data_IF_998923443162
#
_entry.id   IF_998923443162
#
_cell.length_a   1.000
_cell.length_b   1.000
_cell.length_c   1.000
_cell.angle_alpha   90.00
_cell.angle_beta   90.00
_cell.angle_gamma   90.00
#
_symmetry.space_group_name_H-M   'P 1'
#
loop_
_entity.id
_entity.type
_entity.pdbx_description
1 polymer ?
#
# COMPACT_ATOMS: atom_id res chain seq x y z
N UNK A 1 -47.00 -21.75 71.39
CA UNK A 1 -46.48 -20.54 70.93
C UNK A 1 -45.01 -21.14 70.96
N UNK A 2 -44.00 -21.78 72.00
CA UNK A 2 -42.56 -22.21 71.77
C UNK A 2 -42.20 -22.90 70.75
N UNK A 3 -42.98 -24.11 70.67
CA UNK A 3 -42.57 -24.73 69.60
C UNK A 3 -42.80 -24.44 67.88
N UNK A 4 -43.44 -23.94 67.93
CA UNK A 4 -44.05 -22.59 66.30
C UNK A 4 -42.66 -22.31 66.46
N UNK A 5 -42.33 -21.18 67.25
CA UNK A 5 -40.90 -20.38 66.90
C UNK A 5 -39.84 -21.58 66.43
N UNK A 6 -39.85 -22.58 67.41
CA UNK A 6 -38.39 -23.14 67.27
C UNK A 6 -38.83 -23.96 65.55
N UNK A 7 -39.81 -24.42 65.36
CA UNK A 7 -40.22 -24.29 63.55
C UNK A 7 -39.66 -23.66 62.47
N UNK A 8 -39.88 -22.51 62.71
CA UNK A 8 -39.40 -21.15 62.02
C UNK A 8 -38.16 -21.04 62.12
N UNK A 9 -37.95 -20.93 63.10
CA UNK A 9 -36.07 -20.75 63.00
C UNK A 9 -35.27 -22.12 62.38
N UNK A 10 -35.99 -23.29 62.57
CA UNK A 10 -35.42 -24.64 61.99
C UNK A 10 -35.42 -24.46 60.22
N UNK A 11 -36.49 -23.87 59.80
CA UNK A 11 -36.53 -23.53 58.22
C UNK A 11 -35.94 -22.55 58.18
N UNK A 12 -36.00 -21.18 58.74
CA UNK A 12 -35.17 -20.02 58.17
C UNK A 12 -33.34 -20.33 58.30
N UNK A 13 -33.22 -21.33 59.25
CA UNK A 13 -31.68 -21.67 59.05
C UNK A 13 -31.59 -23.13 58.18
N UNK A 14 -32.29 -23.60 57.70
CA UNK A 14 -31.96 -24.31 56.35
C UNK A 14 -32.08 -23.47 55.39
N UNK A 15 -32.95 -23.00 55.10
CA UNK A 15 -33.21 -21.67 53.78
C UNK A 15 -31.65 -20.96 54.11
N UNK A 16 -31.32 -20.70 54.57
CA UNK A 16 -29.75 -19.71 55.02
C UNK A 16 -28.77 -20.57 54.25
N UNK A 17 -28.71 -21.73 55.37
CA UNK A 17 -27.49 -22.74 54.72
C UNK A 17 -27.70 -23.30 53.41
N UNK A 18 -28.97 -23.69 52.62
CA UNK A 18 -28.92 -23.94 51.21
C UNK A 18 -28.13 -22.80 50.45
N UNK A 19 -28.73 -21.38 50.62
CA UNK A 19 -28.29 -20.64 49.91
C UNK A 19 -26.60 -19.95 50.02
N UNK A 20 -26.11 -20.52 51.02
CA UNK A 20 -24.89 -20.30 51.29
C UNK A 20 -23.89 -21.63 50.29
N UNK A 21 -24.89 -22.77 50.53
CA UNK A 21 -24.35 -23.61 49.64
C UNK A 21 -24.25 -23.65 48.13
N UNK A 22 -25.24 -22.85 47.68
CA UNK A 22 -25.62 -22.38 46.42
C UNK A 22 -24.52 -21.58 45.85
N UNK A 23 -24.23 -20.69 46.58
CA UNK A 23 -23.62 -19.51 46.30
C UNK A 23 -21.64 -19.88 46.03
N UNK A 24 -21.73 -21.03 46.98
CA UNK A 24 -19.97 -21.37 46.68
C UNK A 24 -19.94 -22.20 45.76
N UNK A 25 -20.82 -23.31 45.24
CA UNK A 25 -20.91 -24.14 43.83
C UNK A 25 -20.80 -23.02 42.51
N UNK A 26 -21.43 -22.01 42.39
CA UNK A 26 -21.30 -20.78 41.84
C UNK A 26 -20.11 -20.00 41.38
N UNK A 27 -19.51 -20.09 42.95
CA UNK A 27 -18.57 -19.34 42.58
C UNK A 27 -17.35 -20.43 42.19
N UNK A 28 -17.04 -21.45 42.56
CA UNK A 28 -16.30 -22.37 42.34
C UNK A 28 -16.02 -22.11 41.09
N UNK A 29 -17.63 -22.80 40.28
CA UNK A 29 -17.49 -22.67 39.35
C UNK A 29 -17.12 -21.38 37.90
N UNK A 30 -17.25 -20.22 38.68
CA UNK A 30 -17.11 -19.51 37.68
C UNK A 30 -15.37 -19.47 37.93
N UNK A 31 -14.88 -19.40 39.19
CA UNK A 31 -13.45 -19.69 38.68
C UNK A 31 -12.72 -20.81 38.18
N UNK A 32 -13.76 -21.60 37.90
CA UNK A 32 -13.07 -22.79 36.72
C UNK A 32 -12.94 -22.18 35.34
N UNK A 33 -14.38 -21.38 35.16
CA UNK A 33 -14.54 -20.97 33.81
C UNK A 33 -13.29 -19.99 33.56
N UNK A 34 -12.88 -19.17 34.78
CA UNK A 34 -12.09 -17.87 34.66
C UNK A 34 -10.97 -18.92 34.16
N UNK A 35 -10.09 -19.69 34.91
CA UNK A 35 -8.80 -20.05 34.54
C UNK A 35 -9.08 -20.66 33.46
N UNK A 36 -10.20 -21.42 32.66
CA UNK A 36 -10.39 -21.65 31.10
C UNK A 36 -10.18 -20.46 30.30
N UNK A 37 -10.48 -19.48 30.62
CA UNK A 37 -10.30 -18.49 29.82
C UNK A 37 -8.78 -18.18 29.55
N UNK A 38 -8.10 -17.58 30.93
CA UNK A 38 -6.59 -17.27 31.19
C UNK A 38 -5.78 -18.13 30.57
N UNK A 39 -5.91 -19.38 29.91
CA UNK A 39 -5.62 -20.18 29.22
C UNK A 39 -5.27 -20.17 27.68
N UNK A 40 -6.73 -19.67 27.73
CA UNK A 40 -7.00 -19.33 25.77
C UNK A 40 -6.67 -18.15 25.68
N UNK A 41 -6.43 -17.09 27.07
CA UNK A 41 -5.56 -15.70 26.25
C UNK A 41 -4.52 -16.06 26.14
N UNK A 42 -3.86 -16.86 26.98
CA UNK A 42 -2.40 -17.44 27.19
C UNK A 42 -1.82 -18.09 25.69
N UNK A 43 -3.00 -18.60 25.04
CA UNK A 43 -2.76 -19.26 23.53
C UNK A 43 -3.02 -17.91 22.80
N UNK A 44 -3.84 -17.18 22.95
CA UNK A 44 -3.81 -16.32 22.16
C UNK A 44 -2.92 -15.79 21.87
N UNK A 45 -2.10 -14.95 22.80
CA UNK A 45 -1.06 -14.15 22.85
C UNK A 45 0.12 -15.01 22.13
N UNK A 46 0.43 -16.19 22.37
CA UNK A 46 1.69 -17.00 21.78
C UNK A 46 1.46 -16.69 20.24
N UNK A 47 0.14 -16.88 19.68
CA UNK A 47 -0.36 -16.93 18.54
C UNK A 47 -0.24 -15.09 17.71
N UNK A 48 -0.54 -14.67 18.68
CA UNK A 48 0.28 -13.07 18.10
C UNK A 48 1.39 -12.40 17.99
N UNK A 49 2.70 -12.93 19.09
CA UNK A 49 3.48 -13.41 19.34
C UNK A 49 4.03 -13.85 17.74
N UNK A 50 3.82 -14.75 17.18
CA UNK A 50 3.89 -15.68 16.16
C UNK A 50 3.41 -14.79 14.76
N UNK A 51 2.52 -14.36 14.40
CA UNK A 51 1.58 -13.39 13.53
C UNK A 51 2.91 -12.38 13.37
N UNK A 52 3.21 -11.45 14.73
CA UNK A 52 4.04 -10.27 14.45
C UNK A 52 5.53 -10.45 14.22
N UNK A 53 5.93 -12.12 14.69
CA UNK A 53 7.36 -12.07 13.68
C UNK A 53 7.30 -12.67 11.94
N UNK A 54 5.89 -13.10 11.68
CA UNK A 54 5.38 -13.33 10.45
C UNK A 54 5.41 -12.21 9.34
N UNK A 55 4.48 -11.31 10.06
CA UNK A 55 4.88 -9.60 9.30
C UNK A 55 5.27 -9.03 9.58
N UNK A 56 6.64 -9.00 10.46
CA UNK A 56 8.22 -8.60 10.18
C UNK A 56 8.75 -9.30 8.74
N UNK A 57 9.23 -10.46 9.16
CA UNK A 57 9.40 -11.20 7.79
C UNK A 57 8.47 -10.82 6.66
N UNK A 58 7.59 -10.54 6.24
CA UNK A 58 6.62 -10.47 4.99
C UNK A 58 7.27 -9.15 4.69
N UNK A 59 7.18 -8.15 5.72
CA UNK A 59 8.07 -6.50 5.28
C UNK A 59 9.09 -6.38 4.58
N UNK A 60 9.79 -7.28 5.23
CA UNK A 60 11.39 -7.33 4.80
C UNK A 60 11.64 -8.37 3.52
N UNK A 61 11.07 -8.74 3.13
CA UNK A 61 10.34 -9.28 1.56
C UNK A 61 10.21 -8.50 0.84
N UNK A 62 8.92 -7.45 1.44
CA UNK A 62 8.36 -6.23 0.18
C UNK A 62 9.51 -5.11 -0.09
N UNK A 63 10.47 -4.91 1.09
CA UNK A 63 11.27 -4.03 0.88
C UNK A 63 12.38 -4.80 -0.55
N UNK A 64 12.93 -5.92 -0.54
CA UNK A 64 13.42 -6.59 -1.39
C UNK A 64 12.84 -6.70 -2.99
N UNK A 65 11.75 -6.81 -2.93
CA UNK A 65 11.03 -6.70 -4.05
C UNK A 65 10.64 -5.48 -4.34
N UNK A 66 10.45 -4.36 -3.42
CA UNK A 66 10.79 -3.00 -4.34
C UNK A 66 11.96 -2.58 -4.55
N UNK A 67 13.12 -2.86 -4.05
CA UNK A 67 14.56 -2.49 -4.85
C UNK A 67 14.34 -3.55 -6.22
N UNK A 68 14.49 -4.58 -5.94
CA UNK A 68 14.19 -5.40 -7.42
C UNK A 68 13.31 -4.75 -8.73
N UNK A 69 12.57 -4.76 -8.24
CA UNK A 69 11.52 -3.46 -9.16
C UNK A 69 12.06 -2.63 -9.63
N UNK A 70 12.66 -1.96 -8.96
CA UNK A 70 13.15 -0.35 -9.34
C UNK A 70 14.57 -1.11 -10.05
N UNK A 71 15.40 -1.94 -9.90
CA UNK A 71 16.59 -2.48 -11.06
C UNK A 71 16.19 -2.86 -11.77
N UNK A 72 14.94 -3.89 -11.89
CA UNK A 72 14.47 -4.25 -13.69
C UNK A 72 14.03 -3.33 -14.31
N UNK A 73 13.21 -2.47 -13.63
CA UNK A 73 13.23 -0.63 -14.13
C UNK A 73 14.14 -0.40 -15.63
N UNK A 74 15.47 -0.82 -14.07
CA UNK A 74 16.47 0.26 -15.04
C UNK A 74 16.86 -0.13 -16.09
N UNK A 75 17.23 -1.35 -15.76
CA UNK A 75 17.51 -2.72 -17.07
C UNK A 75 16.20 -2.87 -18.23
N UNK A 76 15.27 -2.64 -17.79
CA UNK A 76 13.97 -2.51 -19.04
C UNK A 76 14.31 -1.03 -19.79
N UNK A 77 14.53 -0.42 -19.08
CA UNK A 77 14.74 1.11 -19.67
C UNK A 77 16.34 1.26 -20.53
N UNK A 78 17.19 0.65 -20.05
CA UNK A 78 18.41 0.47 -20.81
C UNK A 78 18.36 -0.27 -22.14
N UNK A 79 17.35 -1.42 -22.10
CA UNK A 79 17.24 -2.65 -23.36
C UNK A 79 16.67 -1.68 -24.03
N UNK A 80 15.65 -0.94 -23.65
CA UNK A 80 14.51 -0.39 -24.75
C UNK A 80 15.43 0.97 -25.62
N UNK A 81 16.53 1.51 -24.89
CA UNK A 81 17.59 2.36 -25.53
C UNK A 81 18.29 1.36 -26.59
N UNK A 82 18.54 0.17 -26.47
CA UNK A 82 19.63 -1.13 -27.30
C UNK A 82 18.36 -1.20 -28.62
N UNK A 83 17.14 -1.51 -28.27
CA UNK A 83 16.51 -2.37 -29.11
C UNK A 83 15.63 -0.81 -30.17
N UNK A 84 16.03 -0.55 -29.73
CA UNK A 84 15.39 0.77 -30.64
C UNK A 84 15.90 0.67 -32.11
N UNK A 85 15.44 1.03 -33.42
CA UNK A 85 15.68 1.04 -34.67
C UNK A 85 17.76 1.83 -35.20
N UNK A 86 17.43 3.44 -34.26
CA UNK A 86 18.58 4.13 -35.31
C UNK A 86 18.60 5.14 -33.73
N UNK A 87 19.51 4.66 -32.61
CA UNK A 87 19.33 5.77 -31.37
C UNK A 87 20.15 6.72 -32.09
N UNK A 88 19.53 7.83 -32.48
CA UNK A 88 20.15 9.04 -32.02
C UNK A 88 20.13 8.99 -30.48
N UNK A 89 21.47 10.41 -29.68
CA UNK A 89 22.09 10.16 -29.01
C UNK A 89 20.80 10.13 -27.91
N UNK A 90 20.36 10.10 -26.91
CA UNK A 90 19.53 10.41 -25.59
C UNK A 90 19.32 11.49 -25.35
N UNK A 91 18.65 12.68 -25.02
CA UNK A 91 18.94 14.07 -24.51
C UNK A 91 19.12 14.04 -22.94
N UNK A 92 19.71 15.03 -22.40
CA UNK A 92 20.31 15.08 -21.01
C UNK A 92 18.80 15.54 -20.65
N UNK A 93 19.13 15.74 -19.51
CA UNK A 93 17.70 16.42 -18.69
C UNK A 93 18.00 18.48 -18.76
N UNK A 94 19.24 18.35 -19.15
CA UNK A 94 19.26 19.82 -19.24
C UNK A 94 18.59 20.10 -20.33
N UNK A 95 19.16 19.20 -21.50
CA UNK A 95 18.91 19.75 -23.02
C UNK A 95 17.16 19.44 -23.17
N UNK A 96 16.54 18.74 -22.02
CA UNK A 96 14.98 18.13 -22.14
C UNK A 96 14.67 19.62 -21.72
N UNK A 97 15.24 20.31 -20.40
CA UNK A 97 14.46 21.37 -19.92
C UNK A 97 15.10 22.57 -20.75
N UNK A 98 15.68 22.45 -21.33
CA UNK A 98 15.82 23.81 -22.26
C UNK A 98 15.01 24.04 -23.65
N UNK A 99 13.77 23.13 -23.60
CA UNK A 99 13.07 23.22 -24.69
C UNK A 99 11.51 23.75 -24.02
N UNK A 100 11.46 25.28 -24.87
CA UNK A 100 10.35 26.72 -24.56
C UNK A 100 9.11 26.31 -25.71
N UNK A 101 8.42 26.82 -25.18
CA UNK A 101 6.81 27.42 -26.01
C UNK A 101 7.79 27.99 -27.33
N UNK A 102 7.13 27.78 -28.35
CA UNK A 102 7.42 28.43 -29.96
C UNK A 102 8.43 27.60 -30.83
N UNK A 103 9.68 27.14 -30.02
CA UNK A 103 10.62 26.52 -30.42
C UNK A 103 10.15 25.66 -31.79
N UNK A 104 10.73 25.59 -33.26
CA UNK A 104 10.52 24.61 -34.34
C UNK A 104 10.49 22.85 -33.61
N UNK A 105 10.03 22.38 -34.90
CA UNK A 105 10.27 21.18 -34.34
C UNK A 105 12.21 20.70 -35.35
N UNK A 106 12.94 21.55 -35.87
CA UNK A 106 13.53 21.76 -36.33
C UNK A 106 15.23 21.83 -34.66
N UNK A 107 14.41 23.16 -34.16
CA UNK A 107 15.67 23.71 -32.87
C UNK A 107 15.21 22.33 -31.62
N UNK A 108 13.94 21.65 -31.82
CA UNK A 108 13.68 20.34 -30.98
C UNK A 108 14.83 19.16 -31.37
N UNK A 109 14.40 18.96 -32.77
CA UNK A 109 15.10 17.83 -33.22
C UNK A 109 16.94 17.90 -32.66
N UNK A 110 17.34 19.36 -33.08
CA UNK A 110 19.05 19.52 -32.81
C UNK A 110 19.32 19.33 -31.54
N UNK A 111 18.67 19.53 -30.60
CA UNK A 111 18.34 19.51 -29.04
C UNK A 111 18.42 18.37 -28.46
N UNK A 112 17.38 17.68 -29.13
CA UNK A 112 16.88 16.48 -28.25
C UNK A 112 17.28 15.40 -29.27
N UNK A 113 17.44 15.53 -30.45
CA UNK A 113 17.48 14.81 -31.52
C UNK A 113 16.28 13.68 -31.95
N UNK A 114 16.48 12.58 -32.64
CA UNK A 114 14.15 12.17 -33.05
C UNK A 114 13.82 11.60 -31.86
N UNK A 115 12.74 11.79 -32.05
CA UNK A 115 11.54 11.33 -30.76
C UNK A 115 11.35 10.01 -31.56
N UNK A 116 10.82 8.87 -30.10
CA UNK A 116 10.43 7.46 -30.15
C UNK A 116 9.45 7.49 -30.47
N UNK A 117 8.28 7.90 -30.49
CA UNK A 117 7.08 8.03 -31.13
C UNK A 117 6.74 9.16 -31.41
N UNK A 118 6.30 9.44 -32.60
CA UNK A 118 5.17 10.23 -33.36
C UNK A 118 4.12 10.05 -33.94
N UNK A 119 3.09 10.85 -32.97
CA UNK A 119 1.67 10.83 -33.15
C UNK A 119 0.72 12.01 -33.63
N UNK A 120 0.01 12.08 -34.89
CA UNK A 120 0.04 13.16 -35.45
C UNK A 120 -1.88 12.96 -35.16
N UNK A 121 -2.53 13.67 -34.15
CA UNK A 121 -3.87 13.63 -33.85
C UNK A 121 -4.92 14.80 -35.36
N UNK A 122 -6.15 14.11 -35.19
CA UNK A 122 -6.92 14.40 -36.51
C UNK A 122 -7.33 16.47 -36.26
N UNK A 123 -6.45 16.81 -35.36
CA UNK A 123 -6.82 18.51 -35.36
C UNK A 123 -5.11 18.90 -35.73
N UNK A 124 -4.36 18.41 -36.81
CA UNK A 124 -2.90 18.57 -37.02
C UNK A 124 -2.11 19.12 -35.60
N UNK A 125 -2.17 18.56 -34.71
CA UNK A 125 -1.74 18.44 -33.84
C UNK A 125 -0.60 17.38 -33.77
N UNK A 126 0.77 17.55 -33.37
CA UNK A 126 1.70 16.07 -34.11
C UNK A 126 1.66 16.56 -32.29
N UNK A 127 2.01 14.95 -31.90
CA UNK A 127 3.16 14.85 -30.04
C UNK A 127 4.59 14.06 -30.53
N UNK A 128 5.13 14.31 -29.95
CA UNK A 128 6.25 13.92 -30.00
C UNK A 128 6.93 12.82 -28.17
N UNK A 129 6.89 11.74 -28.72
CA UNK A 129 7.22 11.34 -27.35
C UNK A 129 7.97 11.05 -27.06
N UNK A 130 8.82 11.00 -25.79
CA UNK A 130 10.62 11.19 -25.36
C UNK A 130 10.17 10.59 -23.97
N UNK A 131 10.24 8.84 -24.04
CA UNK A 131 10.12 8.19 -23.05
C UNK A 131 11.16 8.39 -21.90
N UNK A 132 10.26 8.74 -20.81
CA UNK A 132 10.55 9.36 -19.46
C UNK A 132 11.76 10.58 -19.28
N UNK A 133 11.36 11.53 -19.98
CA UNK A 133 10.88 12.57 -19.64
C UNK A 133 9.38 13.19 -20.02
N UNK A 134 8.72 12.70 -21.48
CA UNK A 134 7.39 12.83 -21.54
C UNK A 134 6.97 13.31 -23.12
N UNK A 135 6.34 14.25 -23.34
CA UNK A 135 5.70 14.50 -24.73
C UNK A 135 5.53 15.81 -25.17
N UNK A 136 6.04 16.36 -26.17
CA UNK A 136 5.67 17.43 -26.84
C UNK A 136 4.84 17.61 -27.83
N UNK A 137 4.42 18.51 -27.64
CA UNK A 137 2.96 18.88 -28.45
C UNK A 137 3.06 20.13 -29.79
N UNK A 138 3.31 19.95 -30.69
CA UNK A 138 3.43 20.85 -31.79
C UNK A 138 2.36 21.40 -32.07
N UNK A 139 1.93 22.64 -33.11
CA UNK A 139 0.71 23.23 -33.34
C UNK A 139 0.81 22.91 -35.32
N UNK A 140 0.48 22.99 -35.79
CA UNK A 140 0.50 23.17 -37.35
C UNK A 140 1.18 23.53 -38.16
N UNK A 141 1.73 24.67 -37.84
CA UNK A 141 2.93 25.44 -37.92
C UNK A 141 4.43 24.49 -37.79
N UNK A 142 4.22 23.42 -36.72
CA UNK A 142 5.74 22.92 -36.23
C UNK A 142 6.19 23.58 -34.77
N UNK A 143 5.69 24.34 -34.61
CA UNK A 143 6.10 25.19 -32.92
C UNK A 143 5.11 24.74 -31.73
N UNK A 144 6.52 24.28 -30.75
CA UNK A 144 6.11 23.32 -29.49
C UNK A 144 4.81 24.53 -28.72
N UNK A 145 3.71 23.99 -28.80
CA UNK A 145 2.83 24.79 -27.61
C UNK A 145 2.42 24.50 -26.73
N UNK A 146 3.17 23.39 -26.14
CA UNK A 146 2.70 22.42 -25.11
C UNK A 146 3.76 21.56 -24.50
N UNK A 147 4.59 21.53 -23.21
CA UNK A 147 5.43 20.19 -22.88
C UNK A 147 4.57 19.49 -21.76
N UNK A 148 4.81 18.05 -21.70
CA UNK A 148 3.89 17.78 -20.46
C UNK A 148 5.23 16.39 -19.96
N UNK A 149 5.60 16.82 -18.92
CA UNK A 149 6.60 15.64 -18.13
C UNK A 149 5.72 14.24 -17.73
N UNK A 150 6.85 13.33 -18.14
CA UNK A 150 5.63 11.86 -17.57
C UNK A 150 6.07 11.92 -15.67
N UNK A 151 4.97 12.79 -15.39
CA UNK A 151 4.50 13.03 -14.18
C UNK A 151 4.89 11.34 -13.48
N UNK A 152 5.50 10.79 -13.08
CA UNK A 152 5.29 9.49 -11.68
C UNK A 152 4.33 9.87 -10.85
N UNK A 153 3.13 9.94 -10.99
CA UNK A 153 2.61 9.94 -9.57
C UNK A 153 2.06 8.76 -8.75
N UNK A 154 3.25 8.59 -7.82
CA UNK A 154 3.21 7.18 -7.25
C UNK A 154 1.80 7.22 -6.90
N UNK A 155 1.16 5.60 -7.11
CA UNK A 155 0.03 5.92 -7.01
C UNK A 155 -0.46 6.27 -5.25
N UNK A 156 -1.63 7.09 -5.18
CA UNK A 156 -2.07 8.23 -4.11
C UNK A 156 -2.82 6.58 -3.29
N UNK A 157 -2.22 6.09 -2.32
CA UNK A 157 -2.59 5.16 -1.26
C UNK A 157 -3.72 6.10 -1.05
N UNK A 158 -4.89 5.16 -1.56
CA UNK A 158 -6.62 5.30 -1.11
C UNK A 158 -6.22 5.09 0.20
N UNK A 159 -6.66 5.52 1.29
CA UNK A 159 -6.69 5.48 2.65
C UNK A 159 -8.27 4.43 3.00
#
# INVERSE_FOLDING_TARGET
>A
MKKLIIIIFLVGFSIIFCEQEFKKEQLEKNNIDMEKAIERVDRIEKRVDEIEKKINEIMKKLKNIEENFNEMRKTMRNLQIYVQPQATIKPTEEEWKSIEKGMTKDDVMKILGSPEEIKKLRNQTEIWYYFGYGRIYFNQFGEVIKIEEDIYTPPTRIR
#
